data_IF_439983598285
#
_entry.id   IF_439983598285
#
_cell.length_a   1.000
_cell.length_b   1.000
_cell.length_c   1.000
_cell.angle_alpha   90.00
_cell.angle_beta   90.00
_cell.angle_gamma   90.00
#
_symmetry.space_group_name_H-M   'P 1'
#
loop_
_entity.id
_entity.type
_entity.pdbx_description
1 polymer ?
#
# COMPACT_ATOMS: atom_id res chain seq x y z
N UNK A 1 79.79 52.84 45.63
CA UNK A 1 79.71 51.39 45.41
C UNK A 1 78.23 51.25 45.84
N UNK A 2 77.05 51.77 44.29
CA UNK A 2 76.14 50.84 45.23
C UNK A 2 74.99 50.10 44.03
N UNK A 3 74.30 49.16 45.08
CA UNK A 3 73.23 48.20 44.09
C UNK A 3 72.11 47.72 44.97
N UNK A 4 71.67 47.82 43.80
CA UNK A 4 70.04 48.62 44.22
C UNK A 4 69.15 47.18 44.38
N UNK A 5 68.13 47.18 45.43
CA UNK A 5 66.87 46.65 45.40
C UNK A 5 65.47 47.04 44.93
N UNK A 6 65.11 45.58 44.67
CA UNK A 6 63.54 45.41 44.03
C UNK A 6 62.45 46.93 43.95
N UNK A 7 62.28 46.89 42.77
CA UNK A 7 60.92 47.43 41.93
C UNK A 7 59.71 46.97 41.43
N UNK A 8 58.58 47.33 41.37
CA UNK A 8 57.63 46.93 41.33
C UNK A 8 56.99 45.73 39.53
N UNK A 9 56.21 44.97 39.84
CA UNK A 9 55.63 44.88 38.03
C UNK A 9 54.68 46.01 37.93
N UNK A 10 54.53 46.79 36.90
CA UNK A 10 53.12 46.88 36.18
C UNK A 10 53.36 46.57 34.50
N UNK A 11 52.38 45.72 34.24
CA UNK A 11 52.59 45.04 32.85
C UNK A 11 50.91 45.71 32.67
N UNK A 12 51.16 46.97 31.48
CA UNK A 12 49.90 47.37 30.61
C UNK A 12 49.55 46.53 29.64
N UNK A 13 47.98 46.87 29.61
CA UNK A 13 47.25 46.62 27.99
C UNK A 13 47.39 45.25 27.23
N UNK A 14 46.26 44.43 27.36
CA UNK A 14 46.01 43.65 26.28
C UNK A 14 45.66 43.85 25.29
N UNK A 15 45.56 42.89 24.63
CA UNK A 15 45.01 43.66 22.80
C UNK A 15 43.48 43.41 22.33
N UNK A 16 43.20 44.27 22.05
CA UNK A 16 41.43 44.55 22.04
C UNK A 16 41.37 44.37 20.48
N UNK A 17 42.58 43.72 19.18
CA UNK A 17 42.12 43.39 17.89
C UNK A 17 41.53 42.18 17.70
N UNK A 18 41.92 40.72 18.48
CA UNK A 18 41.42 39.91 18.02
C UNK A 18 39.89 38.79 18.63
N UNK A 19 39.47 39.96 19.18
CA UNK A 19 38.03 39.48 19.39
C UNK A 19 36.97 39.55 18.93
N UNK A 20 36.93 40.54 18.30
CA UNK A 20 35.92 40.89 17.31
C UNK A 20 35.60 40.29 15.94
N UNK A 21 36.76 39.77 15.51
CA UNK A 21 36.76 39.56 14.16
C UNK A 21 36.82 37.80 14.69
N UNK A 22 36.83 37.34 15.70
CA UNK A 22 36.61 36.04 15.76
C UNK A 22 35.05 35.54 16.25
N UNK A 23 34.23 36.27 16.72
CA UNK A 23 32.86 36.47 16.82
C UNK A 23 32.39 36.73 15.75
N UNK A 24 32.85 37.73 14.79
CA UNK A 24 32.04 37.33 13.32
C UNK A 24 31.93 36.49 12.55
N UNK A 25 33.30 35.60 12.60
CA UNK A 25 33.48 34.41 11.69
C UNK A 25 32.65 33.27 12.27
N UNK A 26 32.82 33.39 13.75
CA UNK A 26 32.08 32.51 14.30
C UNK A 26 30.46 32.67 14.25
N UNK A 27 29.77 33.88 13.79
CA UNK A 27 28.24 34.16 13.81
C UNK A 27 27.94 33.49 12.24
N UNK A 28 29.31 33.87 11.26
CA UNK A 28 29.05 33.21 9.86
C UNK A 28 29.00 31.82 9.82
N UNK A 29 30.23 31.42 10.75
CA UNK A 29 30.03 30.16 10.80
C UNK A 29 29.23 28.86 11.04
N UNK A 30 28.22 29.71 12.07
CA UNK A 30 27.28 29.11 12.45
C UNK A 30 25.99 29.53 11.18
N UNK A 31 25.74 30.94 11.05
CA UNK A 31 24.52 30.81 9.89
C UNK A 31 24.66 29.78 8.63
N UNK A 32 26.55 29.75 8.34
CA UNK A 32 26.31 28.77 7.04
C UNK A 32 26.11 27.50 7.32
N UNK A 33 26.19 26.93 8.89
CA UNK A 33 25.86 25.53 9.13
C UNK A 33 24.95 25.40 9.37
N UNK A 34 24.14 25.93 9.69
CA UNK A 34 22.37 25.92 9.89
C UNK A 34 21.60 26.29 8.53
N UNK A 35 21.77 26.97 7.34
CA UNK A 35 21.71 27.21 6.13
C UNK A 35 22.25 25.70 5.28
N UNK A 36 23.39 25.12 5.74
CA UNK A 36 23.87 24.00 5.09
C UNK A 36 22.91 22.56 5.91
N UNK A 37 22.55 22.94 6.89
CA UNK A 37 21.55 21.94 7.46
C UNK A 37 20.34 21.13 6.98
N UNK A 38 19.99 22.79 6.65
CA UNK A 38 18.37 23.02 6.22
C UNK A 38 18.27 22.46 4.66
N UNK A 39 19.16 22.53 4.16
CA UNK A 39 19.60 21.85 2.81
C UNK A 39 19.76 20.92 2.42
N UNK A 40 20.61 20.50 3.36
CA UNK A 40 20.56 18.48 3.22
C UNK A 40 19.65 18.10 3.95
N UNK A 41 18.58 18.72 4.69
CA UNK A 41 17.05 17.73 5.19
C UNK A 41 16.36 18.02 3.79
N UNK A 42 16.07 19.86 3.38
CA UNK A 42 15.34 19.30 2.32
C UNK A 42 16.05 18.73 1.04
N UNK A 43 17.07 18.56 0.85
CA UNK A 43 17.38 17.65 -0.57
C UNK A 43 17.25 16.22 -0.12
N UNK A 44 17.22 15.97 0.60
CA UNK A 44 16.97 14.74 1.70
C UNK A 44 15.84 14.23 1.47
N UNK A 45 14.77 15.06 2.08
CA UNK A 45 13.44 15.03 1.31
C UNK A 45 12.90 15.48 -0.20
N UNK A 46 13.55 15.66 -0.43
CA UNK A 46 13.29 16.07 -2.15
C UNK A 46 13.25 14.91 -2.76
N UNK A 47 14.73 14.13 -2.74
CA UNK A 47 15.13 12.75 -2.72
C UNK A 47 14.16 11.32 -2.87
N UNK A 48 13.83 11.17 -1.94
CA UNK A 48 12.67 10.55 -1.08
C UNK A 48 11.06 10.97 -2.22
N UNK A 49 10.65 11.46 -2.05
CA UNK A 49 9.57 12.22 -2.90
C UNK A 49 9.73 11.49 -4.72
N UNK A 50 11.00 11.84 -4.86
CA UNK A 50 11.08 11.51 -6.38
C UNK A 50 11.36 10.11 -6.61
N UNK A 51 11.98 9.40 -5.26
CA UNK A 51 12.01 8.00 -5.52
C UNK A 51 10.61 7.62 -5.72
N UNK A 52 9.52 7.78 -4.34
CA UNK A 52 8.34 7.50 -4.16
C UNK A 52 7.12 7.85 -5.55
N UNK A 53 8.36 8.79 -6.17
CA UNK A 53 7.21 9.33 -7.84
C UNK A 53 7.11 8.58 -8.14
N UNK A 54 8.97 8.05 -8.78
CA UNK A 54 9.24 7.29 -9.65
C UNK A 54 8.31 5.75 -9.37
N UNK A 55 8.16 5.59 -8.14
CA UNK A 55 7.88 4.00 -7.66
C UNK A 55 5.85 4.06 -8.00
N UNK A 56 5.73 5.08 -8.13
CA UNK A 56 4.36 5.11 -8.04
C UNK A 56 4.06 5.29 -9.71
N UNK A 57 4.80 5.86 -10.43
CA UNK A 57 4.74 5.96 -12.15
C UNK A 57 4.50 4.73 -12.46
N UNK A 58 6.14 3.80 -11.35
CA UNK A 58 5.86 2.39 -11.72
C UNK A 58 4.63 1.62 -11.76
N UNK A 59 4.43 1.70 -10.53
CA UNK A 59 2.53 1.16 -10.25
C UNK A 59 1.28 1.37 -11.75
N UNK A 60 1.28 3.01 -11.52
CA UNK A 60 0.03 3.59 -12.17
C UNK A 60 0.30 2.97 -14.26
N UNK A 61 1.97 2.78 -14.29
CA UNK A 61 1.99 2.13 -16.07
C UNK A 61 1.93 0.53 -15.70
N UNK A 62 1.90 0.12 -14.75
CA UNK A 62 1.79 -1.41 -14.88
C UNK A 62 0.00 -1.86 -14.77
N UNK A 63 -0.21 -2.45 -16.03
CA UNK A 63 -1.94 -2.41 -16.60
C UNK A 63 -2.38 -3.32 -15.66
N UNK A 64 -1.80 -4.50 -14.71
CA UNK A 64 -2.49 -5.68 -14.50
C UNK A 64 -2.68 -4.32 -12.98
N UNK A 65 -1.34 -4.29 -12.11
CA UNK A 65 -1.96 -3.71 -11.06
C UNK A 65 -3.13 -2.65 -10.83
N UNK A 66 -3.19 -1.87 -12.35
CA UNK A 66 -4.57 -0.59 -12.57
C UNK A 66 -5.71 -1.22 -12.22
N UNK A 67 -5.65 -2.30 -13.72
CA UNK A 67 -6.99 -3.29 -13.80
C UNK A 67 -7.50 -3.72 -12.30
N UNK A 68 -6.66 -4.43 -11.75
CA UNK A 68 -7.01 -4.79 -10.30
C UNK A 68 -8.02 -3.50 -9.46
N UNK A 69 -7.10 -2.78 -9.13
CA UNK A 69 -7.46 -1.83 -8.30
C UNK A 69 -8.66 -1.06 -8.92
N UNK A 70 -8.90 -0.66 -10.08
CA UNK A 70 -10.06 0.11 -10.28
C UNK A 70 -11.70 -0.77 -10.47
N UNK A 71 -11.58 -2.74 -10.51
CA UNK A 71 -12.02 -3.25 -9.85
C UNK A 71 -12.55 -3.44 -8.31
N UNK A 72 -11.17 -3.53 -7.95
CA UNK A 72 -11.69 -3.22 -6.27
C UNK A 72 -11.82 -2.06 -5.72
N UNK A 73 -11.89 -0.91 -6.86
CA UNK A 73 -12.77 0.06 -6.12
C UNK A 73 -13.80 0.53 -6.45
N UNK A 74 -14.31 -0.34 -7.54
CA UNK A 74 -15.25 -0.24 -7.90
C UNK A 74 -16.50 -1.21 -6.66
N UNK A 75 -15.96 -2.40 -6.48
CA UNK A 75 -16.34 -3.43 -5.26
C UNK A 75 -16.48 -2.66 -3.91
N UNK A 76 -15.63 -2.39 -3.89
CA UNK A 76 -15.60 -1.43 -2.46
C UNK A 76 -16.20 -0.46 -2.27
N UNK A 77 -16.31 0.58 -3.68
CA UNK A 77 -17.95 1.48 -3.74
C UNK A 77 -19.00 0.85 -2.90
N UNK A 78 -19.59 -0.29 -3.67
CA UNK A 78 -20.64 -1.52 -3.02
C UNK A 78 -20.73 -2.14 -2.28
N UNK A 79 -19.72 -2.68 -1.46
CA UNK A 79 -19.37 -2.83 0.28
C UNK A 79 -19.31 -1.76 1.00
N UNK A 80 -18.60 -1.07 0.89
CA UNK A 80 -18.94 0.24 1.99
C UNK A 80 -20.36 1.07 2.03
N UNK A 81 -21.47 1.37 0.54
CA UNK A 81 -22.49 1.22 0.98
C UNK A 81 -23.40 0.15 1.35
N UNK A 82 -23.05 -0.64 1.07
CA UNK A 82 -23.95 -2.12 2.18
C UNK A 82 -23.92 -1.92 3.15
N UNK A 83 -22.61 -1.23 3.75
CA UNK A 83 -21.88 -1.73 5.48
C UNK A 83 -22.63 -0.32 6.43
N UNK A 84 -23.14 0.96 5.07
CA UNK A 84 -23.54 1.28 6.07
C UNK A 84 -25.18 1.77 5.64
N UNK A 85 -25.47 1.60 4.50
CA UNK A 85 -26.99 1.71 4.41
C UNK A 85 -27.71 0.10 4.46
N UNK A 86 -27.24 -0.52 4.00
CA UNK A 86 -27.78 -2.01 4.15
C UNK A 86 -28.76 -2.28 5.37
N UNK A 87 -28.46 -2.22 6.41
CA UNK A 87 -29.48 -2.60 7.81
C UNK A 87 -30.62 -1.24 7.28
N UNK A 88 -30.47 -0.24 7.13
CA UNK A 88 -31.36 0.94 6.73
C UNK A 88 -32.55 0.40 5.60
N UNK A 89 -31.82 0.25 4.41
CA UNK A 89 -32.54 -0.79 3.43
C UNK A 89 -33.16 -1.67 3.76
N UNK A 90 -33.04 -2.83 4.70
CA UNK A 90 -33.03 -4.00 4.73
C UNK A 90 -34.80 -3.16 5.90
N UNK A 91 -34.50 -2.59 6.70
CA UNK A 91 -35.31 -2.05 7.39
C UNK A 91 -36.78 -1.84 6.57
N UNK A 92 -36.36 -0.90 5.55
CA UNK A 92 -37.64 -0.07 5.05
C UNK A 92 -38.30 -1.11 3.99
N UNK A 93 -37.58 -1.91 3.33
CA UNK A 93 -37.62 -2.76 2.26
C UNK A 93 -38.90 -4.43 2.94
N UNK A 94 -38.28 -5.02 4.12
CA UNK A 94 -38.32 -5.65 4.85
C UNK A 94 -39.04 -6.04 6.10
N UNK A 95 -39.25 -4.72 6.78
CA UNK A 95 -39.57 -4.07 8.04
C UNK A 95 -38.67 -5.41 8.72
N UNK A 96 -37.60 -5.57 8.88
CA UNK A 96 -36.54 -6.30 9.69
C UNK A 96 -36.22 -5.79 11.23
N UNK A 97 -36.66 -6.15 12.54
CA UNK A 97 -36.98 -5.65 13.55
C UNK A 97 -35.22 -5.38 13.98
N UNK A 98 -34.53 -6.25 13.81
CA UNK A 98 -33.33 -6.46 13.75
C UNK A 98 -32.27 -5.90 12.51
N UNK A 99 -32.07 -5.57 11.92
CA UNK A 99 -31.45 -5.23 11.15
C UNK A 99 -30.18 -5.32 10.88
N UNK A 100 -29.55 -4.24 11.87
CA UNK A 100 -28.08 -4.37 11.88
C UNK A 100 -27.58 -6.01 12.46
N UNK A 101 -27.60 -6.51 13.20
CA UNK A 101 -27.68 -7.54 14.27
C UNK A 101 -27.54 -8.76 13.01
N UNK A 102 -28.13 -8.77 11.84
CA UNK A 102 -28.83 -9.45 10.91
C UNK A 102 -27.59 -9.22 9.31
N UNK A 103 -28.00 -8.47 9.00
CA UNK A 103 -26.41 -7.84 8.39
C UNK A 103 -25.36 -8.33 8.63
N UNK A 104 -24.87 -7.67 9.73
CA UNK A 104 -23.54 -7.59 10.34
C UNK A 104 -23.68 -9.16 10.37
N UNK A 105 -23.84 -10.11 11.21
CA UNK A 105 -24.43 -11.33 11.04
C UNK A 105 -23.85 -12.47 9.99
N UNK A 106 -24.47 -12.29 8.73
CA UNK A 106 -24.29 -12.68 7.48
C UNK A 106 -23.31 -12.09 6.86
N UNK A 107 -22.73 -10.80 6.98
CA UNK A 107 -21.54 -10.47 6.57
C UNK A 107 -20.09 -10.90 7.70
N UNK A 108 -20.53 -11.23 8.67
CA UNK A 108 -19.05 -12.21 9.59
C UNK A 108 -18.88 -13.08 8.95
N UNK A 109 -20.11 -14.21 8.67
CA UNK A 109 -19.96 -15.29 8.63
C UNK A 109 -19.46 -15.45 6.93
N UNK A 110 -20.36 -14.72 6.13
CA UNK A 110 -19.84 -14.63 4.69
C UNK A 110 -18.36 -14.05 4.46
N UNK A 111 -17.72 -13.02 5.20
CA UNK A 111 -16.29 -13.08 5.08
C UNK A 111 -15.43 -13.80 5.00
N UNK A 112 -15.60 -14.72 6.52
CA UNK A 112 -14.70 -15.35 6.86
C UNK A 112 -15.23 -16.48 5.69
N UNK A 113 -16.22 -17.24 5.40
CA UNK A 113 -15.91 -18.73 4.64
C UNK A 113 -15.36 -17.81 3.31
N UNK A 114 -16.26 -16.83 2.43
CA UNK A 114 -16.09 -16.47 1.59
C UNK A 114 -14.27 -15.91 1.75
N UNK A 115 -14.06 -15.25 2.07
CA UNK A 115 -12.28 -14.95 2.26
C UNK A 115 -11.64 -16.31 1.94
N UNK A 116 -11.80 -17.32 2.82
CA UNK A 116 -10.85 -18.68 2.82
C UNK A 116 -11.44 -19.17 1.46
N UNK A 117 -12.49 -19.53 1.13
CA UNK A 117 -13.14 -20.45 -0.32
C UNK A 117 -12.42 -19.67 -1.25
N UNK A 118 -12.36 -18.63 -1.40
CA UNK A 118 -11.75 -17.66 -2.57
C UNK A 118 -10.01 -17.75 -2.73
N UNK A 119 -9.24 -18.07 -1.23
CA UNK A 119 -8.05 -18.38 -1.74
C UNK A 119 -7.87 -19.97 -1.67
N UNK A 120 -8.76 -20.78 -1.35
CA UNK A 120 -8.65 -21.88 -1.64
C UNK A 120 -8.73 -22.62 -3.16
N UNK A 121 -9.75 -22.38 -3.97
CA UNK A 121 -10.51 -22.18 -5.05
C UNK A 121 -9.08 -21.77 -6.01
N UNK A 122 -8.64 -20.51 -5.51
CA UNK A 122 -7.41 -19.81 -6.31
C UNK A 122 -6.62 -20.87 -6.46
N UNK A 123 -5.83 -21.54 -5.51
CA UNK A 123 -4.96 -22.56 -5.11
C UNK A 123 -5.26 -24.50 -5.77
N UNK A 124 -6.47 -24.57 -6.18
CA UNK A 124 -7.07 -25.02 -6.68
C UNK A 124 -7.37 -25.21 -8.42
N UNK A 125 -7.09 -23.78 -8.53
CA UNK A 125 -7.10 -23.77 -10.21
C UNK A 125 -5.96 -23.02 -10.88
N UNK A 126 -4.67 -23.59 -9.74
CA UNK A 126 -3.27 -23.22 -10.09
C UNK A 126 -2.99 -21.83 -9.88
N UNK A 127 -2.28 -20.76 -8.80
CA UNK A 127 -2.33 -19.56 -8.20
C UNK A 127 -1.73 -18.92 -9.64
N UNK A 128 -2.38 -18.30 -10.28
CA UNK A 128 -1.74 -17.56 -11.44
C UNK A 128 -2.43 -16.19 -11.24
N UNK A 129 -1.45 -15.31 -12.01
CA UNK A 129 -2.59 -13.90 -12.30
C UNK A 129 -3.76 -14.51 -13.13
N UNK A 130 -3.77 -14.79 -14.45
CA UNK A 130 -4.94 -15.15 -15.07
C UNK A 130 -5.74 -15.43 -14.43
N UNK A 131 -5.65 -16.80 -13.70
CA UNK A 131 -6.46 -17.54 -13.00
C UNK A 131 -7.26 -16.84 -11.43
N UNK A 132 -6.36 -15.94 -11.17
CA UNK A 132 -7.10 -14.73 -10.40
C UNK A 132 -8.21 -14.11 -10.76
N UNK A 133 -7.91 -13.27 -11.93
CA UNK A 133 -8.51 -12.64 -12.71
C UNK A 133 -10.40 -13.54 -13.07
N UNK A 134 -9.75 -14.36 -13.64
CA UNK A 134 -10.83 -15.43 -14.31
C UNK A 134 -11.65 -15.41 -12.77
N UNK A 135 -11.67 -15.85 -11.76
CA UNK A 135 -11.99 -16.06 -10.51
C UNK A 135 -12.42 -15.07 -9.82
N UNK A 136 -11.84 -13.81 -9.97
CA UNK A 136 -12.11 -12.47 -9.49
C UNK A 136 -13.31 -12.04 -10.24
N UNK A 137 -13.46 -12.40 -11.43
CA UNK A 137 -14.75 -11.92 -12.97
C UNK A 137 -15.95 -12.84 -12.12
N UNK A 138 -15.72 -14.33 -11.97
CA UNK A 138 -16.52 -14.92 -12.32
C UNK A 138 -17.44 -15.20 -10.98
N UNK A 139 -16.74 -14.46 -9.66
CA UNK A 139 -17.46 -14.62 -8.48
C UNK A 139 -18.35 -13.40 -8.18
N UNK A 140 -17.54 -12.60 -8.87
CA UNK A 140 -18.35 -11.31 -8.58
C UNK A 140 -19.07 -11.29 -8.98
N UNK A 141 -19.48 -11.40 -10.53
CA UNK A 141 -20.41 -11.52 -11.81
C UNK A 141 -21.55 -12.89 -10.79
N UNK A 142 -21.46 -13.82 -10.44
CA UNK A 142 -22.09 -14.51 -9.94
C UNK A 142 -23.00 -13.46 -8.37
N UNK A 143 -22.17 -13.64 -7.71
CA UNK A 143 -22.42 -12.56 -6.68
C UNK A 143 -23.62 -11.32 -6.72
N UNK A 144 -23.21 -10.84 -7.43
CA UNK A 144 -24.20 -9.61 -7.84
C UNK A 144 -25.39 -10.36 -8.70
N UNK A 145 -25.43 -11.67 -9.61
CA UNK A 145 -26.73 -12.05 -9.51
C UNK A 145 -27.57 -12.20 -8.67
N UNK A 146 -26.98 -12.94 -7.37
CA UNK A 146 -27.30 -13.21 -6.08
C UNK A 146 -27.63 -12.14 -5.79
N UNK A 147 -26.85 -10.89 -5.47
CA UNK A 147 -27.69 -10.12 -4.86
C UNK A 147 -28.38 -9.11 -5.33
N UNK A 148 -28.38 -9.02 -6.59
CA UNK A 148 -29.45 -8.08 -7.61
C UNK A 148 -30.76 -8.81 -7.01
N UNK A 149 -30.70 -10.02 -7.57
CA UNK A 149 -31.66 -10.81 -6.81
C UNK A 149 -32.44 -11.03 -5.95
N UNK A 150 -31.79 -10.86 -4.70
CA UNK A 150 -32.15 -10.69 -3.26
C UNK A 150 -33.03 -9.59 -3.01
N UNK A 151 -32.13 -8.81 -3.79
CA UNK A 151 -33.38 -7.16 -3.58
C UNK A 151 -34.56 -7.12 -4.92
N UNK A 152 -34.51 -7.77 -5.94
CA UNK A 152 -35.94 -8.13 -6.22
C UNK A 152 -37.08 -8.97 -5.62
N UNK A 153 -36.83 -9.81 -4.72
CA UNK A 153 -37.58 -10.58 -3.99
C UNK A 153 -38.75 -9.60 -2.88
N UNK A 154 -39.81 -9.93 -2.42
CA UNK A 154 -40.46 -9.25 -1.38
C UNK A 154 -40.15 -9.81 -0.65
N UNK A 155 -40.16 -11.08 -0.32
CA UNK A 155 -39.89 -11.75 1.15
C UNK A 155 -38.71 -11.45 1.46
N UNK A 156 -38.82 -11.24 2.89
CA UNK A 156 -37.49 -11.38 4.15
C UNK A 156 -36.91 -13.02 3.83
N UNK A 157 -37.86 -14.20 3.44
CA UNK A 157 -37.34 -15.87 3.34
C UNK A 157 -36.58 -15.94 2.46
N UNK A 158 -36.84 -15.11 1.08
CA UNK A 158 -36.08 -15.01 -0.09
C UNK A 158 -34.98 -14.32 -0.17
N UNK A 159 -35.12 -12.80 0.34
CA UNK A 159 -33.70 -12.25 0.25
C UNK A 159 -32.88 -12.56 1.40
N UNK A 160 -32.95 -13.12 2.35
CA UNK A 160 -31.80 -13.85 3.24
C UNK A 160 -31.31 -14.78 3.06
N UNK A 161 -31.85 -16.08 1.88
CA UNK A 161 -30.71 -16.66 1.70
C UNK A 161 -30.09 -16.46 0.10
N UNK A 162 -30.54 -15.53 -0.51
CA UNK A 162 -29.90 -15.14 -1.68
C UNK A 162 -29.12 -13.73 -1.12
N UNK A 163 -29.06 -13.68 -0.67
CA UNK A 163 -28.28 -11.99 0.05
C UNK A 163 -27.26 -12.87 0.53
N UNK A 164 -27.24 -13.99 1.36
CA UNK A 164 -26.10 -14.46 2.32
C UNK A 164 -25.04 -15.45 0.87
N UNK A 165 -25.81 -15.98 0.45
CA UNK A 165 -24.95 -16.52 -1.21
C UNK A 165 -24.39 -15.62 -2.17
N UNK A 166 -24.81 -14.66 -2.11
CA UNK A 166 -24.45 -13.40 -3.03
C UNK A 166 -23.35 -12.79 -2.49
N UNK A 167 -23.30 -12.59 -1.05
CA UNK A 167 -22.21 -12.06 -0.14
C UNK A 167 -20.75 -13.09 0.04
N UNK A 168 -21.13 -13.99 0.37
CA UNK A 168 -20.52 -15.49 0.47
C UNK A 168 -19.77 -15.21 -0.85
N UNK A 169 -20.29 -15.25 -1.93
CA UNK A 169 -19.04 -14.76 -3.44
C UNK A 169 -18.64 -13.93 -3.87
N UNK A 170 -19.32 -13.03 -3.58
CA UNK A 170 -18.60 -11.22 -3.38
C UNK A 170 -17.46 -11.34 -2.32
N UNK A 171 -17.21 -11.68 -0.75
CA UNK A 171 -16.26 -11.84 -0.20
C UNK A 171 -14.71 -13.37 -0.63
N UNK A 172 -15.87 -14.07 -1.36
CA UNK A 172 -14.52 -14.62 -2.05
C UNK A 172 -13.10 -14.13 -3.33
N UNK A 173 -13.77 -12.41 -3.28
CA UNK A 173 -12.79 -11.71 -3.58
C UNK A 173 -11.58 -11.74 -2.86
N UNK A 174 -11.59 -11.71 -1.69
CA UNK A 174 -10.39 -10.98 -1.19
C UNK A 174 -9.32 -11.12 -1.19
N UNK A 175 -9.10 -12.98 -1.09
CA UNK A 175 -8.04 -13.82 -1.48
C UNK A 175 -7.07 -13.17 -2.62
N UNK A 176 -8.06 -13.77 -3.94
CA UNK A 176 -7.49 -13.17 -5.18
C UNK A 176 -7.15 -11.99 -5.94
N UNK A 177 -8.00 -11.09 -5.27
CA UNK A 177 -7.51 -9.33 -5.58
C UNK A 177 -6.39 -9.01 -4.99
N UNK A 178 -6.08 -9.61 -3.35
CA UNK A 178 -4.50 -9.38 -2.92
C UNK A 178 -2.95 -10.25 -3.66
N UNK A 179 -3.59 -11.36 -4.34
CA UNK A 179 -2.75 -12.26 -4.97
C UNK A 179 -2.50 -11.23 -6.39
N UNK A 180 -2.85 -10.54 -6.73
CA UNK A 180 -3.23 -10.27 -8.01
C UNK A 180 -1.98 -9.01 -7.61
N UNK A 181 -2.52 -8.09 -6.72
CA UNK A 181 -1.27 -7.26 -6.13
C UNK A 181 -0.05 -7.32 -5.70
N UNK A 182 0.30 -8.58 -5.42
CA UNK A 182 1.28 -8.90 -4.73
C UNK A 182 2.46 -9.63 -6.26
N UNK A 183 1.96 -10.13 -6.67
CA UNK A 183 2.42 -11.16 -7.72
C UNK A 183 2.89 -10.01 -9.25
N UNK A 184 1.98 -9.09 -9.62
CA UNK A 184 2.23 -8.29 -10.65
C UNK A 184 3.26 -7.31 -10.47
N UNK A 185 3.93 -6.91 -8.71
CA UNK A 185 4.63 -6.20 -8.77
C UNK A 185 6.17 -7.14 -8.37
N UNK A 186 7.25 -6.58 -8.28
CA UNK A 186 8.60 -6.64 -7.68
C UNK A 186 8.79 -7.03 -5.66
N UNK A 187 9.17 -7.70 -5.42
CA UNK A 187 9.22 -7.53 -3.78
C UNK A 187 9.55 -6.26 -2.87
N UNK A 188 9.97 -5.73 -3.67
CA UNK A 188 10.72 -4.55 -2.79
C UNK A 188 9.46 -3.15 -3.07
N UNK A 189 8.51 -3.50 -4.08
CA UNK A 189 7.49 -2.75 -4.39
C UNK A 189 6.12 -3.45 -3.87
N UNK A 190 6.16 -4.09 -2.98
CA UNK A 190 4.83 -4.90 -2.37
C UNK A 190 4.13 -4.11 -1.52
N UNK A 191 4.57 -3.75 -0.30
CA UNK A 191 4.30 -2.46 0.51
C UNK A 191 3.26 -1.20 0.03
N UNK A 192 4.32 -0.88 -0.85
CA UNK A 192 3.78 0.23 -1.81
C UNK A 192 2.40 0.12 -2.22
N UNK A 193 2.35 -1.06 -3.42
CA UNK A 193 1.35 -1.63 -4.22
C UNK A 193 0.06 -1.76 -3.24
N UNK A 194 0.52 -2.76 -1.88
CA UNK A 194 -0.60 -3.01 -1.12
C UNK A 194 -1.27 -1.88 -0.67
N UNK A 195 -0.41 -0.76 0.07
CA UNK A 195 -0.85 0.69 0.58
C UNK A 195 -1.50 1.53 -0.48
N UNK A 196 -1.03 1.26 -2.13
CA UNK A 196 -1.82 2.28 -2.23
C UNK A 196 -3.53 1.78 -2.97
N UNK A 197 -3.28 0.79 -2.91
CA UNK A 197 -4.45 -0.31 -3.26
C UNK A 197 -5.54 0.13 -2.47
N UNK A 198 -4.90 0.04 -0.94
CA UNK A 198 -6.27 0.44 0.20
C UNK A 198 -6.29 1.96 0.25
N UNK A 199 -4.86 2.87 -0.36
CA UNK A 199 -5.67 4.37 -0.04
C UNK A 199 -6.69 4.41 -1.16
N UNK A 200 -6.66 3.72 -2.58
CA UNK A 200 -7.17 4.07 -3.66
C UNK A 200 -8.65 3.57 -3.60
N UNK A 201 -8.91 2.28 -2.49
CA UNK A 201 -9.98 1.89 -2.42
C UNK A 201 -10.90 2.73 -1.32
N UNK A 202 -10.35 3.57 -0.32
CA UNK A 202 -11.11 4.59 0.83
C UNK A 202 -11.28 5.44 -0.15
N UNK A 203 -10.06 6.35 -1.25
CA UNK A 203 -10.24 7.47 -1.56
C UNK A 203 -11.66 7.61 -2.67
N UNK A 204 -11.61 6.57 -3.02
CA UNK A 204 -12.69 6.24 -4.70
C UNK A 204 -13.74 5.42 -4.34
N UNK A 205 -13.78 4.70 -3.45
CA UNK A 205 -14.63 3.47 -3.34
C UNK A 205 -15.56 3.62 -1.68
N UNK A 206 -15.25 2.85 -1.03
CA UNK A 206 -16.05 2.68 0.49
C UNK A 206 -16.31 4.50 1.22
N UNK A 207 -15.60 5.32 0.93
CA UNK A 207 -15.66 6.80 1.84
C UNK A 207 -16.71 7.19 1.15
N UNK A 208 -16.28 7.70 -0.43
CA UNK A 208 -17.52 8.80 -0.78
C UNK A 208 -18.44 7.98 -1.38
N UNK A 209 -18.54 5.99 -0.99
CA UNK A 209 -19.87 5.40 -1.35
C UNK A 209 -21.05 6.03 -0.62
N UNK A 210 -21.18 5.90 0.59
CA UNK A 210 -21.94 6.35 1.11
C UNK A 210 -22.51 7.71 1.24
N UNK A 211 -21.77 8.34 1.02
CA UNK A 211 -22.99 10.16 1.02
C UNK A 211 -23.65 9.94 -0.41
N UNK A 212 -23.18 9.71 -1.53
CA UNK A 212 -23.13 9.52 -3.17
C UNK A 212 -24.53 8.20 -2.95
N UNK A 213 -24.71 7.54 -2.27
CA UNK A 213 -26.11 6.21 -2.12
C UNK A 213 -27.21 7.18 -1.94
N UNK A 214 -26.72 8.12 -0.53
CA UNK A 214 -27.67 8.92 0.58
C UNK A 214 -27.86 9.64 -0.95
N UNK A 215 -27.22 10.94 -1.55
CA UNK A 215 -27.75 11.67 -2.46
C UNK A 215 -28.62 11.15 -3.45
N UNK A 216 -28.51 9.60 -3.96
CA UNK A 216 -28.98 8.93 -5.02
C UNK A 216 -29.98 8.48 -4.20
N UNK A 217 -30.11 8.34 -2.75
CA UNK A 217 -31.96 7.59 -2.47
C UNK A 217 -32.25 8.97 -2.10
N UNK A 218 -32.02 9.90 -1.42
CA UNK A 218 -33.02 11.10 -2.11
C UNK A 218 -33.92 11.70 -3.09
N UNK A 219 -32.89 11.26 -4.29
CA UNK A 219 -33.81 11.58 -5.09
C UNK A 219 -34.41 10.56 -6.07
N UNK A 220 -34.28 9.29 -5.15
CA UNK A 220 -34.80 8.34 -5.37
C UNK A 220 -36.20 7.46 -4.97
N UNK A 221 -35.84 8.29 -3.65
CA UNK A 221 -36.87 8.22 -3.11
C UNK A 221 -37.67 6.23 -2.40
N UNK A 222 -36.47 5.51 -2.83
CA UNK A 222 -37.33 4.13 -3.00
C UNK A 222 -35.88 3.11 -2.48
N UNK A 223 -35.65 2.66 -1.31
CA UNK A 223 -34.70 1.75 -1.21
C UNK A 223 -34.51 0.99 -2.00
N UNK A 224 -35.62 0.05 -2.53
CA UNK A 224 -35.40 -0.96 -3.35
C UNK A 224 -34.38 -0.68 -4.91
N UNK A 225 -35.29 0.48 -5.50
CA UNK A 225 -34.41 0.87 -6.62
C UNK A 225 -33.30 1.63 -6.58
N UNK A 226 -32.52 1.85 -5.58
CA UNK A 226 -31.18 2.29 -4.70
C UNK A 226 -30.37 1.40 -4.57
N UNK A 227 -31.14 0.34 -3.76
CA UNK A 227 -30.35 -1.18 -4.22
C UNK A 227 -29.68 -1.67 -4.90
N UNK A 228 -30.63 -2.05 -6.03
CA UNK A 228 -30.53 -2.58 -7.07
C UNK A 228 -29.78 -1.78 -8.27
N UNK A 229 -29.76 -0.51 -7.74
CA UNK A 229 -28.56 0.57 -9.06
C UNK A 229 -27.71 0.30 -8.25
N UNK A 230 -27.25 0.28 -6.66
CA UNK A 230 -26.25 0.18 -6.22
C UNK A 230 -25.29 -1.43 -6.98
N UNK A 231 -25.91 -1.78 -6.12
CA UNK A 231 -25.56 -3.69 -6.80
C UNK A 231 -25.27 -3.98 -8.11
N UNK A 232 -25.64 -2.82 -9.03
CA UNK A 232 -25.74 -3.24 -10.33
C UNK A 232 -23.97 -2.98 -10.66
N UNK A 233 -23.04 -2.02 -9.68
CA UNK A 233 -22.10 -1.60 -10.05
C UNK A 233 -21.42 -2.69 -10.03
N UNK A 234 -21.26 -4.36 -8.83
CA UNK A 234 -20.91 -5.11 -8.96
C UNK A 234 -20.40 -5.84 -10.46
N UNK A 235 -21.42 -5.94 -11.62
CA UNK A 235 -21.75 -6.09 -12.75
C UNK A 235 -20.11 -5.42 -13.51
N UNK A 236 -20.26 -3.82 -13.30
CA UNK A 236 -19.37 -3.18 -13.48
C UNK A 236 -17.97 -3.82 -13.41
N UNK A 237 -17.81 -4.38 -11.85
CA UNK A 237 -16.18 -4.41 -11.08
C UNK A 237 -16.14 -6.20 -11.52
N UNK A 238 -17.20 -6.97 -12.24
CA UNK A 238 -16.61 -8.17 -12.71
C UNK A 238 -16.40 -7.89 -14.12
N UNK A 239 -16.78 -7.03 -14.88
CA UNK A 239 -15.96 -6.46 -16.13
C UNK A 239 -15.00 -5.66 -16.58
N UNK A 240 -14.50 -5.08 -15.16
CA UNK A 240 -13.16 -4.90 -15.31
C UNK A 240 -12.24 -5.74 -15.08
N UNK A 241 -12.28 -6.77 -13.89
CA UNK A 241 -11.40 -7.90 -13.75
C UNK A 241 -11.92 -8.88 -14.92
N UNK A 242 -12.27 -9.22 -15.89
CA UNK A 242 -13.19 -9.74 -17.07
C UNK A 242 -11.53 -9.34 -18.20
N UNK A 243 -11.69 -8.00 -17.89
CA UNK A 243 -10.75 -7.38 -19.06
C UNK A 243 -9.04 -7.90 -18.81
N UNK A 244 -8.74 -8.15 -17.42
CA UNK A 244 -7.63 -8.47 -16.42
C UNK A 244 -7.48 -9.75 -17.11
N UNK A 245 -8.12 -10.91 -17.84
CA UNK A 245 -7.87 -12.04 -17.87
C UNK A 245 -7.04 -12.22 -19.36
N UNK A 246 -7.10 -10.69 -20.00
CA UNK A 246 -6.53 -10.81 -21.45
C UNK A 246 -4.95 -10.37 -21.67
N UNK A 247 -4.79 -9.23 -20.19
CA UNK A 247 -3.67 -8.72 -20.16
C UNK A 247 -2.74 -10.01 -20.03
N UNK A 248 -1.31 -9.30 -20.99
CA UNK A 248 -0.13 -10.22 -20.61
C UNK A 248 0.50 -9.98 -19.16
N UNK A 249 0.10 -10.53 -18.31
CA UNK A 249 0.62 -10.82 -17.09
C UNK A 249 2.00 -11.46 -16.96
N UNK A 250 2.93 -11.14 -16.12
CA UNK A 250 4.13 -11.47 -15.70
C UNK A 250 4.72 -11.68 -14.14
N UNK A 251 4.20 -12.81 -13.64
CA UNK A 251 4.84 -13.15 -12.65
C UNK A 251 5.87 -12.75 -11.93
N UNK A 252 5.86 -11.26 -10.99
CA UNK A 252 7.37 -11.22 -10.95
C UNK A 252 7.24 -11.16 -9.23
N UNK A 253 6.94 -12.06 -8.51
CA UNK A 253 6.83 -12.85 -7.30
C UNK A 253 8.45 -13.23 -7.29
N UNK A 254 9.41 -13.41 -7.67
CA UNK A 254 10.74 -13.86 -7.31
C UNK A 254 11.68 -13.38 -8.24
N UNK A 255 11.24 -12.14 -8.52
CA UNK A 255 12.42 -11.11 -8.99
C UNK A 255 13.75 -10.71 -8.66
N UNK A 256 13.23 -10.45 -7.22
CA UNK A 256 14.43 -9.99 -6.58
C UNK A 256 15.13 -10.72 -5.72
N UNK A 257 15.26 -11.82 -5.70
CA UNK A 257 16.01 -13.32 -4.90
C UNK A 257 17.71 -13.45 -5.92
N UNK A 258 17.11 -13.60 -7.16
CA UNK A 258 17.95 -14.06 -8.32
C UNK A 258 18.93 -13.04 -8.59
N UNK A 259 19.17 -11.44 -8.29
CA UNK A 259 20.07 -10.87 -8.86
C UNK A 259 21.06 -10.25 -7.66
N UNK A 260 20.21 -10.48 -6.10
CA UNK A 260 21.20 -10.56 -4.80
C UNK A 260 22.03 -11.62 -4.54
N UNK A 261 21.51 -12.96 -5.19
CA UNK A 261 22.31 -14.13 -4.97
C UNK A 261 23.34 -13.89 -6.07
N UNK A 262 23.41 -13.76 -7.19
CA UNK A 262 24.36 -13.35 -7.98
C UNK A 262 25.07 -12.14 -7.50
N UNK A 263 24.76 -11.32 -7.03
CA UNK A 263 26.00 -10.08 -6.43
C UNK A 263 26.76 -10.41 -5.46
N UNK A 264 25.86 -11.55 -4.55
CA UNK A 264 26.96 -12.30 -3.16
C UNK A 264 27.89 -13.26 -3.89
N UNK A 265 27.74 -14.12 -4.87
CA UNK A 265 28.36 -15.14 -5.26
C UNK A 265 29.50 -14.69 -6.00
N UNK A 266 29.24 -13.27 -6.70
CA UNK A 266 30.30 -12.37 -7.08
C UNK A 266 31.41 -11.91 -6.52
N UNK A 267 30.37 -11.07 -4.85
CA UNK A 267 31.46 -10.87 -4.28
C UNK A 267 32.56 -11.75 -3.51
N UNK A 268 31.86 -13.06 -2.91
CA UNK A 268 32.46 -13.77 -2.53
C UNK A 268 33.98 -14.45 -3.37
N UNK A 269 33.49 -14.49 -4.71
CA UNK A 269 35.00 -15.05 -5.80
C UNK A 269 36.50 -13.69 -6.52
N UNK A 270 36.22 -12.26 -5.14
CA UNK A 270 37.37 -11.98 -5.54
C UNK A 270 38.33 -12.52 -4.41
N UNK A 271 40.03 -12.77 -5.47
CA UNK A 271 41.09 -13.21 -4.42
C UNK A 271 41.50 -12.44 -3.78
N UNK A 272 41.81 -12.68 -2.89
CA UNK A 272 42.39 -11.98 -1.66
C UNK A 272 44.14 -13.03 -1.88
N UNK A 273 45.50 -12.42 -3.04
CA UNK A 273 46.02 -12.17 -3.38
C UNK A 273 47.16 -11.32 -3.73
N UNK A 274 47.31 -10.26 -2.35
CA UNK A 274 48.10 -8.89 -2.97
C UNK A 274 48.48 -8.30 -1.75
N UNK A 275 49.56 -8.94 -0.81
CA UNK A 275 50.18 -8.58 0.20
C UNK A 275 51.63 -8.68 0.36
N UNK A 276 52.41 -7.85 -0.45
CA UNK A 276 53.82 -8.01 -0.41
C UNK A 276 54.46 -7.88 1.10
N UNK A 277 55.52 -8.60 1.40
CA UNK A 277 56.58 -8.85 2.34
C UNK A 277 57.77 -8.56 1.63
N UNK A 278 58.07 -7.25 2.05
CA UNK A 278 59.77 -7.02 2.21
C UNK A 278 59.62 -6.05 2.99
N UNK A 279 60.57 -7.05 4.16
CA UNK A 279 61.39 -6.27 5.52
C UNK A 279 61.66 -7.27 5.95
N UNK A 280 63.30 -8.25 5.50
CA UNK A 280 64.58 -7.38 5.98
C UNK A 280 65.07 -7.65 7.36
N UNK A 281 66.39 -8.41 7.12
CA UNK A 281 67.29 -7.84 7.83
C UNK A 281 67.77 -9.22 9.48
N UNK A 282 69.11 -9.97 8.60
CA UNK A 282 70.04 -10.81 9.25
C UNK A 282 70.21 -10.89 10.70
N UNK A 283 70.48 -12.51 10.62
CA UNK A 283 71.79 -12.98 11.75
C UNK A 283 72.50 -14.04 10.98
N UNK A 284 74.02 -13.92 11.12
CA UNK A 284 74.81 -14.63 10.14
C UNK A 284 75.60 -15.35 11.36
N UNK A 285 76.41 -16.98 11.19
CA UNK A 285 77.17 -17.64 11.34
C UNK A 285 76.58 -19.18 12.00
N UNK A 286 76.92 -19.54 11.18
CA UNK A 286 78.40 -20.48 11.72
C UNK A 286 77.61 -22.25 12.66
N UNK A 287 77.65 -23.20 12.09
CA UNK A 287 78.33 -24.73 12.43
C UNK A 287 77.81 -25.67 11.76
#
# INVERSE_FOLDING_TARGET
>A
MMNIRRGEISDSEVSDINVRDAVHVEGIMAQASDKGSESEGAFGIMNRFSRFSEDMKVLLLDKVYVVNVLGYIAYNFVIGAYSYWGPKAGYNIYHMSDADLLFGGITIVCGIFGTLSGGLILDYMGSSISNAFKLLSGVTFLGAIFCFSAFCFRSLYGFIPLFSVGELLVFATQAPVNYVCLHCVKPSMRPLAMAMSTVSIHIFGDVPSSPLVGVLQDYVNNWRETALILTSILFIAAGIWLIGIFLKSVDKFNEGDENEVSTVEKANMKPLLGGNRNEMIDDPGEA
#
